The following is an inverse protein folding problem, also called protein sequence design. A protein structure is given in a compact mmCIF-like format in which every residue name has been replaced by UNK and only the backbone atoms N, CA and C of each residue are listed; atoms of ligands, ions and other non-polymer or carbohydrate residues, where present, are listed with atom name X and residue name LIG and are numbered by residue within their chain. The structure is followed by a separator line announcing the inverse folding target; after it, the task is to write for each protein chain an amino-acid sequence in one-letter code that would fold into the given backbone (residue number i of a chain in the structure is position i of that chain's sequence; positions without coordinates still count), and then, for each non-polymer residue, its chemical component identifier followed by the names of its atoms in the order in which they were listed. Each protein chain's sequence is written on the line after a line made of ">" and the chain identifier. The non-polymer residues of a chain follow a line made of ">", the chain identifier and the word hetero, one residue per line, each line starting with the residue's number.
data_IF_002175448624
#
_entry.id   IF_002175448624
#
_cell.length_a   1.000
_cell.length_b   1.000
_cell.length_c   1.000
_cell.angle_alpha   90.00
_cell.angle_beta   90.00
_cell.angle_gamma   90.00
#
_symmetry.space_group_name_H-M   'P 1'
#
loop_
_entity.id
_entity.type
_entity.pdbx_description
1 polymer ?
#
# COMPACT_ATOMS: atom_id res chain seq x y z
N UNK A 1 -9.19 -14.65 15.66
CA UNK A 1 -8.74 -13.36 14.99
C UNK A 1 -7.13 -12.21 16.10
N UNK A 2 -7.95 -12.41 16.92
CA UNK A 2 -6.79 -12.00 17.60
C UNK A 2 -5.56 -12.64 18.39
N UNK A 3 -5.89 -14.17 18.25
CA UNK A 3 -4.88 -14.71 18.09
C UNK A 3 -4.38 -15.50 16.96
N UNK A 4 -4.40 -14.49 15.67
CA UNK A 4 -3.80 -14.63 14.28
C UNK A 4 -2.73 -13.82 13.98
N UNK A 5 -2.96 -12.66 14.96
CA UNK A 5 -1.99 -11.64 14.60
C UNK A 5 -1.37 -11.20 16.06
N UNK A 6 -0.14 -11.06 16.15
CA UNK A 6 0.79 -11.02 17.34
C UNK A 6 1.39 -9.31 16.77
N UNK A 7 0.54 -8.52 16.81
CA UNK A 7 1.25 -7.15 16.16
C UNK A 7 2.09 -6.27 17.57
N UNK A 8 3.44 -6.50 17.46
CA UNK A 8 4.26 -5.63 18.01
C UNK A 8 4.48 -4.56 17.80
N UNK A 9 4.33 -3.54 18.75
CA UNK A 9 4.28 -2.18 18.61
C UNK A 9 5.62 -1.29 19.19
N UNK A 10 6.56 -1.48 18.69
CA UNK A 10 7.85 -0.89 19.88
C UNK A 10 7.67 0.92 18.82
N UNK A 11 8.34 1.37 20.13
CA UNK A 11 8.70 2.83 19.25
C UNK A 11 9.78 2.74 18.62
N UNK A 12 10.89 1.91 18.11
CA UNK A 12 11.65 1.80 17.19
C UNK A 12 10.87 1.10 15.89
N UNK A 13 9.72 0.39 15.79
CA UNK A 13 9.04 0.49 14.87
C UNK A 13 8.22 1.03 13.96
N UNK A 14 8.29 2.44 14.83
CA UNK A 14 7.27 3.45 14.22
C UNK A 14 8.15 4.36 12.91
N UNK A 15 7.18 4.53 11.91
CA UNK A 15 8.10 5.28 10.73
C UNK A 15 9.31 6.01 10.78
N UNK A 16 8.47 7.13 12.00
CA UNK A 16 9.90 8.18 12.05
C UNK A 16 11.22 7.74 12.35
N UNK A 17 10.82 7.00 13.36
CA UNK A 17 12.23 6.13 13.72
C UNK A 17 13.00 5.37 12.89
N UNK A 18 12.60 4.20 12.73
CA UNK A 18 12.78 3.42 10.97
C UNK A 18 13.20 4.58 10.01
N UNK A 19 12.94 5.85 9.70
CA UNK A 19 13.54 6.93 8.54
C UNK A 19 15.08 7.64 9.33
N UNK A 20 14.60 7.63 10.55
CA UNK A 20 15.85 8.21 10.89
C UNK A 20 16.93 7.14 11.41
N UNK A 21 16.80 5.86 11.48
CA UNK A 21 17.43 4.74 11.64
C UNK A 21 18.24 4.60 9.66
N UNK A 22 17.39 4.81 9.18
CA UNK A 22 18.10 4.74 7.36
C UNK A 22 19.13 6.12 7.38
N UNK A 23 18.88 7.20 8.39
CA UNK A 23 19.26 8.35 7.85
C UNK A 23 19.00 9.42 7.45
N UNK A 24 17.46 8.98 7.33
CA UNK A 24 16.55 10.49 6.39
C UNK A 24 15.69 11.01 7.62
N UNK A 25 16.13 12.35 7.11
CA UNK A 25 14.81 13.53 7.88
C UNK A 25 13.35 13.30 7.64
N UNK A 26 11.97 13.43 8.12
CA UNK A 26 11.14 13.34 7.50
C UNK A 26 10.42 14.58 6.73
N UNK A 27 11.66 15.35 6.47
CA UNK A 27 11.65 16.58 5.22
C UNK A 27 12.42 15.97 4.36
N UNK A 28 12.74 14.98 3.98
CA UNK A 28 13.19 14.63 3.01
C UNK A 28 12.07 13.64 1.95
N UNK A 29 11.37 13.57 2.42
CA UNK A 29 9.98 12.54 1.95
C UNK A 29 9.52 13.79 1.09
N UNK A 30 9.42 13.45 -0.33
CA UNK A 30 9.09 14.56 -1.21
C UNK A 30 7.54 14.00 -1.78
N UNK A 31 7.68 12.69 -1.68
CA UNK A 31 6.30 11.93 -2.13
C UNK A 31 5.93 10.98 -1.20
N UNK A 32 4.84 10.55 -0.98
CA UNK A 32 3.84 9.94 -0.07
C UNK A 32 2.91 8.88 -1.30
N UNK A 33 2.80 7.59 -1.44
CA UNK A 33 1.76 7.10 -2.03
C UNK A 33 1.06 5.75 -1.22
N UNK A 34 0.37 6.42 -0.28
CA UNK A 34 -0.55 5.08 0.59
C UNK A 34 -1.23 4.33 -0.37
N UNK A 35 -1.19 2.91 -0.27
CA UNK A 35 -1.71 2.18 -1.29
C UNK A 35 -3.55 2.43 -1.21
N UNK A 36 -3.62 2.13 0.30
CA UNK A 36 -5.45 2.97 0.55
C UNK A 36 -5.26 3.61 1.97
N UNK A 37 -6.25 3.94 2.24
CA UNK A 37 -6.60 4.87 3.66
C UNK A 37 -6.80 4.16 4.72
N UNK A 38 -6.55 2.69 5.30
CA UNK A 38 -7.07 1.75 6.51
C UNK A 38 -6.01 2.28 7.50
N UNK A 39 -6.52 2.00 8.52
CA UNK A 39 -5.42 2.68 9.58
C UNK A 39 -3.92 1.58 9.51
N UNK A 40 -4.16 0.74 9.27
CA UNK A 40 -2.50 0.24 8.89
C UNK A 40 -1.70 0.78 7.72
N UNK A 41 -2.47 1.80 7.21
CA UNK A 41 -1.73 2.36 6.44
C UNK A 41 -1.42 3.40 5.96
N UNK A 42 -2.51 4.47 6.60
CA UNK A 42 -2.55 5.72 6.93
C UNK A 42 -2.47 6.18 8.32
N UNK A 43 -1.85 5.74 9.70
CA UNK A 43 -1.43 5.66 10.41
C UNK A 43 -0.17 7.15 10.41
N UNK A 44 0.71 6.71 9.98
CA UNK A 44 1.66 8.14 9.61
C UNK A 44 1.68 9.02 8.68
N UNK A 45 0.54 9.06 8.12
CA UNK A 45 0.89 10.00 6.87
C UNK A 45 0.60 11.86 7.73
N UNK A 46 0.71 11.66 8.48
CA UNK A 46 0.63 13.25 9.27
C UNK A 46 2.28 13.70 9.15
N UNK A 47 3.01 12.94 9.61
CA UNK A 47 4.57 13.08 9.70
C UNK A 47 4.98 13.98 8.08
N UNK A 48 4.18 14.00 7.32
CA UNK A 48 4.78 14.38 5.89
C UNK A 48 4.00 15.56 5.44
N UNK A 49 4.09 16.81 6.43
CA UNK A 49 2.95 17.51 5.92
C UNK A 49 3.46 18.57 4.30
N UNK A 50 4.76 18.56 4.27
CA UNK A 50 5.62 18.88 2.88
C UNK A 50 5.15 17.81 1.72
N UNK A 51 5.01 16.59 1.83
CA UNK A 51 5.07 16.29 0.93
C UNK A 51 3.40 15.85 0.13
N UNK A 52 4.02 15.72 -1.44
CA UNK A 52 3.43 15.41 -2.07
C UNK A 52 2.54 14.19 -2.29
N UNK A 53 1.04 13.86 -1.71
CA UNK A 53 0.53 12.60 -1.64
C UNK A 53 -0.64 12.09 -3.23
N UNK A 54 0.25 11.07 -3.70
CA UNK A 54 -0.50 10.36 -4.52
C UNK A 54 -1.86 9.23 -4.26
N UNK A 55 -3.15 8.70 -4.44
CA UNK A 55 -3.50 7.90 -4.11
C UNK A 55 -4.81 7.94 -5.56
N UNK A 56 -5.43 6.35 -5.06
CA UNK A 56 -6.22 6.03 -6.13
C UNK A 56 -7.43 6.70 -6.06
N UNK A 57 -8.24 7.37 -7.44
CA UNK A 57 -9.60 7.67 -7.05
C UNK A 57 -10.42 7.31 -6.57
N UNK A 58 -11.47 8.16 -5.95
CA UNK A 58 -12.47 7.89 -4.55
C UNK A 58 -12.09 7.38 -3.90
N UNK A 59 -10.66 6.93 -2.60
CA UNK A 59 -10.33 6.55 -1.72
C UNK A 59 -10.89 7.71 -0.30
N UNK A 60 -10.28 8.80 -1.08
CA UNK A 60 -10.81 10.16 0.36
C UNK A 60 -11.98 9.88 0.25
N UNK A 61 -13.03 10.20 -0.77
CA UNK A 61 -14.30 9.86 -0.45
C UNK A 61 -14.70 8.85 0.36
N UNK A 62 -13.87 7.51 0.18
CA UNK A 62 -13.92 6.41 0.91
C UNK A 62 -13.88 6.78 2.77
N UNK A 63 -12.34 7.01 2.46
CA UNK A 63 -11.87 6.97 4.09
C UNK A 63 -13.05 7.78 5.09
N UNK A 64 -12.80 9.35 4.27
CA UNK A 64 -13.94 9.97 4.98
C UNK A 64 -15.13 9.81 5.80
N UNK A 65 -15.80 9.28 4.37
CA UNK A 65 -17.06 8.75 4.46
C UNK A 65 -17.45 7.21 4.28
N UNK A 66 -17.00 6.49 5.28
CA UNK A 66 -16.78 4.97 5.05
C UNK A 66 -17.94 4.41 4.82
N UNK A 67 -19.04 3.33 4.49
CA UNK A 67 -20.13 2.67 4.50
C UNK A 67 -19.93 1.86 5.84
N UNK A 68 -20.97 1.89 6.50
CA UNK A 68 -21.25 1.65 8.21
C UNK A 68 -20.63 0.23 8.27
N UNK A 69 -20.33 -1.13 7.41
CA UNK A 69 -19.71 -2.28 7.90
C UNK A 69 -18.37 -2.00 7.57
N UNK A 70 -17.50 -0.67 6.52
CA UNK A 70 -16.02 -0.72 6.63
C UNK A 70 -15.29 0.15 7.59
N UNK A 71 -16.42 1.02 8.43
CA UNK A 71 -15.89 2.16 9.22
C UNK A 71 -14.81 1.76 10.32
N UNK A 72 -14.41 0.48 10.73
CA UNK A 72 -13.71 0.01 11.95
C UNK A 72 -12.37 0.06 11.18
N UNK A 73 -12.20 -0.17 10.10
CA UNK A 73 -10.80 -0.21 8.90
C UNK A 73 -10.48 1.27 9.18
N UNK A 74 -11.25 2.47 9.50
CA UNK A 74 -10.49 3.74 9.21
C UNK A 74 -10.75 4.46 10.68
N UNK A 75 -9.29 5.05 11.03
CA UNK A 75 -9.21 5.98 11.60
C UNK A 75 -9.27 7.61 11.32
N UNK A 76 -10.39 8.28 12.21
CA UNK A 76 -10.92 9.52 11.87
C UNK A 76 -9.46 10.33 12.01
N UNK A 77 -8.97 10.19 13.88
CA UNK A 77 -8.16 10.63 13.66
C UNK A 77 -6.99 11.02 12.91
N UNK A 78 -6.30 10.10 12.65
CA UNK A 78 -5.47 9.74 11.63
C UNK A 78 -5.01 10.41 10.31
N UNK A 79 -6.27 10.87 9.95
CA UNK A 79 -7.19 11.40 8.65
C UNK A 79 -6.95 12.64 8.53
N UNK A 80 -7.74 13.14 10.18
CA UNK A 80 -8.14 14.56 10.41
C UNK A 80 -6.84 16.05 10.05
N UNK A 81 -5.94 15.12 10.41
CA UNK A 81 -4.97 16.11 10.19
C UNK A 81 -4.18 16.35 8.98
N UNK A 82 -4.63 15.24 8.16
CA UNK A 82 -4.01 15.25 6.67
C UNK A 82 -5.14 15.60 5.39
N UNK A 83 -5.98 16.11 5.95
CA UNK A 83 -6.98 16.89 5.10
C UNK A 83 -6.84 18.18 3.88
N UNK A 84 -6.05 19.27 4.22
CA UNK A 84 -5.25 19.60 3.56
C UNK A 84 -4.12 19.87 3.10
N UNK A 85 -3.74 18.29 3.08
CA UNK A 85 -2.35 18.31 2.49
C UNK A 85 -2.37 18.10 1.20
N UNK A 86 -1.30 17.95 0.02
CA UNK A 86 -1.62 18.34 -0.86
C UNK A 86 -1.52 16.76 -1.63
N UNK A 87 -3.10 16.58 -2.07
CA UNK A 87 -3.19 15.38 -2.70
C UNK A 87 -3.68 15.64 -4.29
N UNK A 88 -2.82 14.49 -4.88
CA UNK A 88 -2.75 13.95 -6.55
C UNK A 88 -4.21 12.77 -6.47
N UNK A 89 -5.30 12.46 -6.86
CA UNK A 89 -6.25 12.34 -7.38
C UNK A 89 -5.87 11.26 -8.72
N UNK A 90 -5.72 9.66 -8.34
CA UNK A 90 -5.38 9.02 -9.50
C UNK A 90 -6.43 8.32 -10.38
N UNK A 91 -6.97 8.34 -11.33
CA UNK A 91 -8.21 7.49 -11.85
C UNK A 91 -7.23 6.43 -12.77
N UNK A 92 -6.28 5.95 -13.54
CA UNK A 92 -5.64 5.24 -13.71
C UNK A 92 -3.78 5.08 -13.34
N UNK A 93 -3.40 4.17 -14.10
CA UNK A 93 -1.90 4.10 -13.65
C UNK A 93 -0.91 5.41 -13.65
N UNK A 94 -0.02 5.46 -13.30
CA UNK A 94 0.73 7.00 -13.13
C UNK A 94 1.87 6.74 -12.96
N UNK A 95 2.76 6.79 -13.61
CA UNK A 95 4.20 6.93 -14.16
C UNK A 95 4.62 8.51 -13.25
N UNK A 96 5.24 7.91 -11.73
CA UNK A 96 5.53 9.05 -10.87
C UNK A 96 6.53 10.17 -11.38
N UNK A 97 7.81 9.66 -12.10
CA UNK A 97 8.75 10.54 -12.73
C UNK A 97 9.23 10.58 -13.88
N UNK A 98 8.14 9.48 -14.61
CA UNK A 98 7.71 9.96 -16.21
C UNK A 98 9.02 8.87 -17.03
N UNK A 99 9.75 8.27 -16.41
CA UNK A 99 10.73 7.32 -16.56
C UNK A 99 10.52 5.99 -16.37
N UNK A 100 9.25 5.29 -15.99
CA UNK A 100 9.07 4.53 -15.84
C UNK A 100 9.72 3.50 -14.15
N UNK A 101 10.65 4.20 -13.78
CA UNK A 101 11.65 3.63 -12.37
C UNK A 101 10.51 3.30 -11.39
N UNK A 102 9.20 4.33 -10.79
CA UNK A 102 8.33 3.95 -9.89
C UNK A 102 6.71 4.46 -10.97
N UNK A 103 6.00 3.27 -11.40
CA UNK A 103 4.49 2.89 -11.76
C UNK A 103 3.66 2.90 -10.66
N UNK A 104 3.00 3.49 -10.20
CA UNK A 104 1.75 3.53 -9.45
C UNK A 104 0.78 3.06 -10.50
N UNK A 105 0.21 1.22 -9.87
CA UNK A 105 -0.65 1.24 -10.31
C UNK A 105 -2.24 0.68 -10.06
N UNK A 106 -3.34 1.57 -10.63
CA UNK A 106 -4.76 1.20 -10.24
C UNK A 106 -5.08 -0.36 -10.20
N UNK A 107 -5.50 -0.94 -8.96
CA UNK A 107 -5.71 -1.96 -8.50
C UNK A 107 -6.82 -1.87 -7.47
N UNK A 108 -7.83 -1.23 -7.81
CA UNK A 108 -9.44 -1.22 -7.25
C UNK A 108 -9.68 -2.38 -6.40
N UNK A 109 -10.41 -2.49 -5.67
CA UNK A 109 -11.32 -3.55 -4.93
C UNK A 109 -11.07 -3.89 -3.94
N UNK A 110 -10.43 -3.86 -3.19
CA UNK A 110 -9.76 -3.95 -1.28
C UNK A 110 -10.82 -2.84 -0.95
N UNK A 111 -10.10 -0.99 -1.29
CA UNK A 111 -10.82 -0.01 -1.27
C UNK A 111 -11.23 0.25 -2.94
N UNK A 112 -11.79 1.01 -2.90
CA UNK A 112 -12.35 1.98 -4.68
C UNK A 112 -10.74 2.63 -5.04
N UNK A 113 -10.20 3.01 -4.12
CA UNK A 113 -8.48 3.73 -5.03
C UNK A 113 -7.60 3.30 -4.26
N UNK A 114 -8.00 1.27 -4.00
CA UNK A 114 -6.71 1.06 -3.72
C UNK A 114 -5.70 0.64 -5.53
N UNK A 115 -4.21 0.92 -4.64
CA UNK A 115 -2.78 1.01 -5.66
C UNK A 115 -1.58 0.36 -5.60
N UNK A 116 -1.88 -0.60 -6.08
CA UNK A 116 0.23 -1.34 -6.06
C UNK A 116 1.12 -0.02 -6.51
N UNK A 117 2.55 -0.67 -6.50
CA UNK A 117 3.44 0.17 -7.14
C UNK A 117 4.34 -1.05 -7.85
N UNK A 118 4.74 -1.04 -8.79
CA UNK A 118 5.31 -0.94 -9.83
C UNK A 118 6.85 -0.79 -9.69
N UNK A 119 7.94 -1.20 -9.08
CA UNK A 119 9.50 -0.51 -8.99
C UNK A 119 10.29 -0.90 -9.51
N UNK A 120 10.95 -0.38 -10.59
CA UNK A 120 12.27 -0.87 -11.19
C UNK A 120 13.22 -0.32 -10.64
N UNK A 121 14.59 -1.16 -10.15
CA UNK A 121 15.95 -0.92 -9.86
C UNK A 121 16.59 -0.98 -10.42
N UNK A 122 17.85 -1.17 -10.44
CA UNK A 122 18.69 -1.32 -11.63
C UNK A 122 19.02 -2.73 -11.93
N UNK A 123 18.59 -3.29 -10.47
CA UNK A 123 19.02 -5.03 -10.34
C UNK A 123 17.65 -5.95 -10.55
N UNK A 124 16.57 -5.18 -10.39
CA UNK A 124 15.44 -6.25 -10.67
C UNK A 124 14.18 -5.36 -10.34
N UNK A 125 13.11 -5.97 -10.76
CA UNK A 125 11.79 -5.07 -10.75
C UNK A 125 10.92 -5.83 -9.77
N UNK A 126 9.91 -5.03 -8.70
CA UNK A 126 9.47 -5.45 -8.10
C UNK A 126 7.83 -4.90 -7.90
N UNK A 127 6.94 -5.69 -7.60
CA UNK A 127 5.63 -5.52 -7.62
C UNK A 127 5.08 -5.39 -6.14
N UNK A 128 5.03 -4.07 -5.21
CA UNK A 128 4.68 -4.39 -4.52
C UNK A 128 2.97 -3.92 -4.00
N UNK A 129 2.11 -4.93 -3.50
CA UNK A 129 0.71 -4.80 -4.02
C UNK A 129 -0.08 -4.20 -2.86
N UNK A 130 0.19 -3.83 -1.64
CA UNK A 130 -0.46 -3.38 -0.81
C UNK A 130 -1.79 -4.28 -0.27
N UNK A 131 -2.48 -4.21 -0.33
CA UNK A 131 -3.54 -4.84 0.13
C UNK A 131 -4.66 -5.39 -1.06
N UNK A 132 -3.79 -5.33 -2.36
CA UNK A 132 -4.38 -5.92 -3.87
C UNK A 132 -4.35 -7.08 -3.29
N UNK A 133 -3.21 -7.57 -2.72
CA UNK A 133 -2.70 -9.19 -2.29
C UNK A 133 -2.51 -8.83 -0.57
N UNK A 134 -3.37 -9.34 0.20
CA UNK A 134 -3.10 -9.80 1.58
C UNK A 134 -2.16 -10.83 1.90
N UNK A 135 -2.66 -11.78 1.25
CA UNK A 135 -1.40 -13.06 1.50
C UNK A 135 -1.14 -13.79 -0.01
N UNK A 136 -0.02 -14.82 -0.19
CA UNK A 136 0.41 -15.61 -1.18
C UNK A 136 -0.48 -15.85 -1.76
N UNK A 137 -1.79 -16.59 -1.07
CA UNK A 137 -3.16 -17.11 -1.66
C UNK A 137 -3.58 -17.02 -2.45
N UNK A 138 -4.02 -15.74 -2.35
CA UNK A 138 -4.68 -14.81 -3.42
C UNK A 138 -4.48 -14.51 -4.77
N UNK A 139 -2.97 -14.40 -4.81
CA UNK A 139 -2.18 -13.86 -5.55
C UNK A 139 -2.21 -15.78 -6.54
N UNK A 140 -1.87 -16.47 -6.20
CA UNK A 140 -1.73 -17.74 -7.16
C UNK A 140 -2.90 -17.94 -6.99
N UNK A 141 -4.26 -18.08 -5.99
CA UNK A 141 -5.36 -18.40 -7.01
C UNK A 141 -6.55 -17.41 -7.54
N UNK A 142 -5.62 -16.15 -7.88
CA UNK A 142 -5.94 -14.74 -8.92
C UNK A 142 -7.61 -14.53 -8.12
N UNK A 143 -8.05 -14.62 -6.91
CA UNK A 143 -9.07 -14.47 -5.86
C UNK A 143 -9.23 -13.98 -4.71
N UNK A 144 -9.94 -12.59 -4.43
CA UNK A 144 -9.76 -12.02 -3.32
C UNK A 144 -9.90 -12.62 -2.11
N UNK A 145 -9.60 -13.02 -1.16
CA UNK A 145 -9.92 -13.56 0.14
C UNK A 145 -11.74 -13.00 0.58
N UNK A 146 -11.90 -14.69 1.13
CA UNK A 146 -13.65 -13.96 1.56
C UNK A 146 -14.04 -13.52 2.84
N UNK A 147 -12.90 -13.80 4.02
CA UNK A 147 -12.80 -13.14 4.82
C UNK A 147 -12.52 -12.07 5.54
N UNK A 148 -11.93 -11.45 4.60
CA UNK A 148 -11.53 -10.11 4.77
C UNK A 148 -12.19 -9.04 3.97
N UNK A 149 -12.51 -7.92 4.76
CA UNK A 149 -13.88 -6.46 4.48
C UNK A 149 -13.08 -6.24 2.69
N UNK A 150 -13.93 -6.12 1.93
CA UNK A 150 -13.33 -5.79 0.97
C UNK A 150 -15.01 -5.10 0.13
N UNK A 151 -14.28 -3.84 -0.73
CA UNK A 151 -15.38 -2.76 -1.12
C UNK A 151 -16.34 -3.72 -2.26
N UNK A 152 -15.37 -4.02 -3.48
CA UNK A 152 -15.77 -5.08 -4.20
C UNK A 152 -14.86 -6.14 -4.40
N UNK A 153 -15.49 -7.39 -3.82
CA UNK A 153 -14.60 -8.13 -4.16
C UNK A 153 -14.21 -9.08 -5.65
N UNK A 154 -15.36 -8.53 -6.84
CA UNK A 154 -15.09 -9.20 -7.42
C UNK A 154 -13.90 -8.12 -8.74
N UNK A 155 -14.36 -6.72 -8.16
CA UNK A 155 -12.88 -6.08 -8.87
C UNK A 155 -11.81 -5.92 -7.86
N UNK A 156 -11.66 -6.68 -6.71
CA UNK A 156 -10.54 -7.18 -6.13
C UNK A 156 -9.91 -8.41 -6.84
N UNK A 157 -10.38 -9.08 -7.61
CA UNK A 157 -10.25 -10.42 -7.61
C UNK A 157 -9.79 -10.23 -9.38
N UNK A 158 -9.98 -9.01 -9.95
CA UNK A 158 -9.57 -8.34 -11.16
C UNK A 158 -8.23 -7.86 -11.18
N UNK A 159 -8.01 -7.15 -9.97
CA UNK A 159 -6.85 -6.77 -10.12
C UNK A 159 -5.96 -7.78 -9.78
N UNK A 160 -6.27 -8.24 -8.93
CA UNK A 160 -5.38 -9.50 -8.48
C UNK A 160 -4.81 -10.66 -9.83
N UNK A 161 -5.55 -10.60 -10.03
CA UNK A 161 -5.68 -11.58 -11.95
C UNK A 161 -4.63 -10.76 -12.53
N UNK A 162 -4.91 -9.27 -12.57
CA UNK A 162 -4.01 -8.07 -13.34
C UNK A 162 -2.35 -8.23 -12.67
N UNK A 163 -2.32 -8.28 -11.49
CA UNK A 163 -0.97 -8.60 -10.89
C UNK A 163 -0.31 -10.05 -11.14
N UNK A 164 -1.09 -10.89 -11.24
CA UNK A 164 -0.69 -12.07 -11.76
C UNK A 164 -0.45 -12.61 -12.95
N UNK A 165 -0.51 -11.57 -13.70
CA UNK A 165 -0.65 -11.73 -15.46
C UNK A 165 0.72 -11.13 -15.47
N UNK A 166 0.95 -9.73 -14.61
CA UNK A 166 2.15 -8.69 -14.76
C UNK A 166 3.69 -10.19 -14.16
N UNK A 167 3.27 -10.75 -13.27
CA UNK A 167 3.77 -11.38 -12.62
C UNK A 167 4.48 -13.00 -13.57
N UNK A 168 3.50 -12.74 -14.64
CA UNK A 168 4.62 -14.09 -15.81
C UNK A 168 4.93 -13.02 -17.14
N UNK A 169 4.31 -11.72 -17.37
CA UNK A 169 4.91 -11.19 -18.58
C UNK A 169 6.32 -10.48 -18.36
N UNK A 170 6.46 -9.97 -16.65
CA UNK A 170 7.51 -9.11 -16.55
C UNK A 170 8.18 -10.46 -15.58
N UNK A 171 10.12 -9.92 -15.09
CA UNK A 171 10.10 -10.97 -14.46
C UNK A 171 10.83 -9.97 -13.03
N UNK A 172 8.99 -9.85 -12.46
CA UNK A 172 9.13 -9.03 -10.99
C UNK A 172 9.04 -10.15 -10.24
N UNK A 173 9.43 -9.67 -8.90
CA UNK A 173 8.72 -10.14 -8.00
C UNK A 173 7.39 -9.43 -7.10
N UNK A 174 6.68 -10.42 -6.27
CA UNK A 174 5.36 -9.58 -6.05
C UNK A 174 5.67 -9.87 -4.67
N UNK A 175 5.22 -8.80 -3.94
CA UNK A 175 5.57 -8.86 -2.67
C UNK A 175 4.26 -8.47 -2.01
N UNK A 176 3.54 -9.38 -1.31
CA UNK A 176 2.18 -9.18 -0.85
C UNK A 176 2.64 -8.70 0.75
N UNK A 177 1.27 -7.81 1.04
CA UNK A 177 1.08 -7.02 1.91
C UNK A 177 0.84 -7.33 3.61
N UNK A 178 0.74 -8.20 4.00
CA UNK A 178 0.16 -9.38 5.27
C UNK A 178 0.60 -10.62 5.22
N UNK A 179 1.06 -11.17 4.23
CA UNK A 179 1.77 -12.59 4.32
C UNK A 179 3.30 -12.90 5.60
N UNK A 180 3.02 -13.44 6.97
CA UNK A 180 4.06 -12.88 7.65
C UNK A 180 5.34 -14.16 7.15
N UNK A 181 4.91 -15.17 6.24
CA UNK A 181 5.87 -16.27 5.56
C UNK A 181 6.35 -15.24 4.66
N UNK A 182 5.94 -14.72 3.76
CA UNK A 182 6.25 -14.11 3.00
C UNK A 182 7.45 -12.62 3.30
N UNK A 183 6.99 -12.24 4.23
CA UNK A 183 7.61 -11.27 4.91
C UNK A 183 8.94 -11.17 5.74
N UNK A 184 9.05 -13.21 6.25
CA UNK A 184 10.08 -13.39 6.77
C UNK A 184 11.24 -13.80 5.91
N UNK A 185 11.19 -13.88 4.50
CA UNK A 185 11.81 -14.14 3.33
C UNK A 185 12.96 -12.73 3.13
N UNK A 186 12.52 -11.38 3.38
CA UNK A 186 12.71 -10.61 2.49
C UNK A 186 13.60 -9.98 3.62
N UNK A 187 14.74 -9.21 2.93
CA UNK A 187 15.70 -8.41 3.52
C UNK A 187 15.17 -7.17 4.50
N UNK A 188 15.29 -7.01 5.54
CA UNK A 188 14.68 -5.90 5.88
C UNK A 188 15.41 -4.51 6.62
N UNK A 189 14.92 -3.44 6.77
CA UNK A 189 15.85 -1.72 7.06
C UNK A 189 16.87 -2.56 8.38
N UNK A 190 17.94 -2.17 8.48
CA UNK A 190 18.35 -1.09 7.46
C UNK A 190 19.20 -1.38 5.90
N UNK A 191 18.67 -3.10 5.73
CA UNK A 191 19.40 -3.68 4.51
C UNK A 191 19.24 -3.36 3.30
N UNK A 192 20.13 -2.23 2.52
CA UNK A 192 19.21 -2.36 1.11
C UNK A 192 18.91 -3.04 0.27
N UNK A 193 17.82 -2.88 -0.56
CA UNK A 193 17.40 -3.22 -1.51
C UNK A 193 18.13 -2.83 -2.97
N UNK A 194 19.18 -3.61 -2.58
CA UNK A 194 20.40 -3.79 -4.01
C UNK A 194 19.94 -4.41 -5.26
#
# INVERSE_FOLDING_TARGET
>A
MAQLYRMEFTPELALDAQLRQLGYALEDISYVVPSHLHFDHAGGLYLFPDATFFVGAGELGYAYWPPPGHRRAFLVADLLPTRDFDWVELGADHDLFGDGSIVILSTPGHTPGEVSLLVRLPSRTLILTGDTCHFCMELDRGMAAVDIPCSDPAQASRSIRRIRSMRRSLPAEVWVGHDPDHWAQFPHAPEALV
#
